data_IF_063995748266
#
_entry.id   IF_063995748266
#
_cell.length_a   1.000
_cell.length_b   1.000
_cell.length_c   1.000
_cell.angle_alpha   90.00
_cell.angle_beta   90.00
_cell.angle_gamma   90.00
#
_symmetry.space_group_name_H-M   'P 1'
#
loop_
_entity.id
_entity.type
_entity.pdbx_description
1 polymer ?
#
# COMPACT_ATOMS: atom_id res chain seq x y z
N UNK A 1 22.85 2.87 13.09
CA UNK A 1 22.53 1.18 12.42
C UNK A 1 22.24 0.84 13.19
N UNK A 2 22.32 -0.06 14.04
CA UNK A 2 21.93 -0.74 15.52
C UNK A 2 20.77 -0.59 16.33
N UNK A 3 20.74 0.78 16.12
CA UNK A 3 19.26 1.00 17.08
C UNK A 3 18.21 0.65 16.18
N UNK A 4 17.90 1.36 14.50
CA UNK A 4 17.13 1.44 13.73
C UNK A 4 17.06 0.27 13.63
N UNK A 5 17.62 -1.01 13.13
CA UNK A 5 17.49 -2.63 13.29
C UNK A 5 16.38 -3.11 14.58
N UNK A 6 17.16 -2.63 15.97
CA UNK A 6 16.59 -2.95 17.16
C UNK A 6 15.02 -2.49 16.95
N UNK A 7 14.78 -0.87 16.77
CA UNK A 7 13.40 -0.36 16.65
C UNK A 7 12.89 -0.96 15.69
N UNK A 8 13.03 -1.56 14.44
CA UNK A 8 12.16 -2.59 13.68
C UNK A 8 11.86 -3.64 13.94
N UNK A 9 12.66 -4.30 14.74
CA UNK A 9 12.36 -5.80 15.29
C UNK A 9 11.50 -6.11 16.42
N UNK A 10 11.20 -4.85 16.66
CA UNK A 10 10.36 -4.49 18.27
C UNK A 10 9.08 -3.97 17.28
N UNK A 11 8.91 -3.25 16.96
CA UNK A 11 7.59 -3.00 16.05
C UNK A 11 7.28 -4.14 15.60
N UNK A 12 7.89 -4.63 14.40
CA UNK A 12 7.55 -6.00 13.82
C UNK A 12 6.84 -6.81 14.67
N UNK A 13 7.89 -7.40 15.31
CA UNK A 13 7.30 -8.47 16.79
C UNK A 13 5.79 -7.69 17.20
N UNK A 14 5.76 -6.75 17.68
CA UNK A 14 4.23 -6.01 18.18
C UNK A 14 3.31 -6.29 17.19
N UNK A 15 3.78 -6.03 15.76
CA UNK A 15 2.74 -5.90 14.90
C UNK A 15 2.31 -7.35 14.86
N UNK A 16 3.50 -8.38 14.26
CA UNK A 16 2.88 -9.75 14.43
C UNK A 16 2.21 -10.30 15.45
N UNK A 17 2.28 -9.99 16.67
CA UNK A 17 1.25 -10.43 17.79
C UNK A 17 -0.09 -10.00 17.84
N UNK A 18 -0.18 -8.66 17.11
CA UNK A 18 -1.51 -7.62 17.13
C UNK A 18 -2.90 -8.91 16.17
N UNK A 19 -3.81 -9.27 17.48
CA UNK A 19 -4.56 -10.36 16.89
C UNK A 19 -5.83 -9.40 15.20
N UNK A 20 -5.38 -8.49 15.06
CA UNK A 20 -6.05 -7.76 14.40
C UNK A 20 -5.32 -8.26 13.02
N UNK A 21 -4.00 -8.48 12.49
CA UNK A 21 -3.53 -9.19 11.70
C UNK A 21 -3.52 -10.15 11.18
N UNK A 22 -4.13 -10.97 12.44
CA UNK A 22 -5.08 -12.76 12.34
C UNK A 22 -6.17 -12.42 11.40
N UNK A 23 -7.06 -12.13 12.13
CA UNK A 23 -8.55 -11.43 11.12
C UNK A 23 -8.54 -10.72 9.80
N UNK A 24 -7.19 -10.19 9.46
CA UNK A 24 -7.26 -9.42 8.08
C UNK A 24 -6.63 -10.78 7.66
N UNK A 25 -5.39 -11.65 7.92
CA UNK A 25 -5.17 -12.41 7.32
C UNK A 25 -6.43 -13.61 6.75
N UNK A 26 -7.21 -14.18 7.92
CA UNK A 26 -8.50 -15.09 7.99
C UNK A 26 -9.52 -14.74 6.91
N UNK A 27 -9.57 -13.34 7.01
CA UNK A 27 -10.76 -12.40 5.81
C UNK A 27 -10.07 -12.57 4.32
N UNK A 28 -9.05 -12.88 4.47
CA UNK A 28 -8.11 -12.47 2.68
C UNK A 28 -8.28 -14.40 2.44
N UNK A 29 -7.77 -15.08 3.14
CA UNK A 29 -8.28 -16.44 2.84
C UNK A 29 -9.76 -16.85 2.50
N UNK A 30 -10.63 -16.30 3.24
CA UNK A 30 -12.09 -16.40 3.00
C UNK A 30 -12.41 -15.60 1.84
N UNK A 31 -12.01 -14.56 1.06
CA UNK A 31 -11.76 -14.15 -0.33
C UNK A 31 -10.99 -15.30 -1.40
N UNK A 32 -9.95 -15.81 -0.84
CA UNK A 32 -9.56 -16.86 -1.45
C UNK A 32 -10.24 -18.28 -1.93
N UNK A 33 -11.06 -18.51 -0.66
CA UNK A 33 -11.78 -19.83 -0.81
C UNK A 33 -13.34 -19.67 -1.50
N UNK A 34 -13.81 -18.17 -1.51
CA UNK A 34 -14.47 -17.49 -2.15
C UNK A 34 -14.43 -17.34 -3.63
N UNK A 35 -13.13 -17.03 -3.73
CA UNK A 35 -12.59 -16.90 -5.67
C UNK A 35 -12.75 -17.88 -6.74
N UNK A 36 -12.41 -19.21 -5.61
CA UNK A 36 -13.56 -20.46 -6.42
C UNK A 36 -15.07 -20.48 -6.84
N UNK A 37 -15.84 -19.95 -6.00
CA UNK A 37 -17.45 -20.15 -6.37
C UNK A 37 -17.88 -18.57 -6.51
N UNK A 38 -17.11 -17.53 -7.25
CA UNK A 38 -17.43 -16.60 -7.62
C UNK A 38 -16.93 -16.27 -9.40
N UNK A 39 -16.05 -17.20 -9.37
CA UNK A 39 -15.54 -17.12 -10.85
C UNK A 39 -16.74 -17.77 -11.43
N UNK A 40 -17.45 -19.16 -10.93
CA UNK A 40 -18.67 -19.37 -11.94
C UNK A 40 -19.97 -18.12 -11.94
N UNK A 41 -20.43 -17.50 -11.24
CA UNK A 41 -21.06 -16.25 -11.17
C UNK A 41 -21.05 -15.25 -12.30
N UNK A 42 -19.84 -14.95 -12.83
CA UNK A 42 -19.68 -14.12 -13.62
C UNK A 42 -19.78 -14.40 -15.19
N UNK A 43 -21.13 -14.35 -15.76
CA UNK A 43 -20.74 -14.64 -17.02
C UNK A 43 -20.42 -14.02 -18.15
N UNK A 44 -19.56 -12.86 -17.39
CA UNK A 44 -19.06 -11.93 -18.51
C UNK A 44 -17.14 -12.25 -18.45
N UNK A 45 -16.69 -12.31 -19.76
CA UNK A 45 -15.06 -12.50 -19.68
C UNK A 45 -14.54 -13.21 -18.98
N UNK A 46 -15.04 -14.55 -18.70
CA UNK A 46 -14.54 -15.66 -18.01
C UNK A 46 -13.43 -15.61 -17.41
N UNK A 47 -12.66 -15.46 -18.99
CA UNK A 47 -10.98 -15.80 -18.63
C UNK A 47 -10.31 -14.59 -17.62
N UNK A 48 -10.42 -14.27 -16.69
CA UNK A 48 -9.60 -13.22 -15.98
C UNK A 48 -9.87 -12.71 -14.61
N UNK A 49 -11.26 -12.84 -14.36
CA UNK A 49 -11.91 -12.93 -12.97
C UNK A 49 -11.25 -13.53 -11.87
N UNK A 50 -10.85 -14.57 -12.03
CA UNK A 50 -9.69 -15.21 -10.61
C UNK A 50 -8.54 -14.23 -10.11
N UNK A 51 -7.51 -13.50 -10.99
CA UNK A 51 -6.33 -12.92 -11.43
C UNK A 51 -6.38 -11.33 -10.29
N UNK A 52 -7.86 -11.13 -11.12
CA UNK A 52 -7.96 -9.61 -10.41
C UNK A 52 -9.13 -9.55 -9.12
N UNK A 53 -9.71 -10.84 -8.62
CA UNK A 53 -10.09 -11.21 -7.35
C UNK A 53 -9.20 -11.29 -6.76
N UNK A 54 -7.98 -12.02 -6.45
CA UNK A 54 -6.71 -12.29 -5.71
C UNK A 54 -6.25 -11.12 -5.50
N UNK A 55 -5.40 -10.02 -6.80
CA UNK A 55 -4.71 -8.89 -6.37
C UNK A 55 -5.45 -7.78 -6.12
N UNK A 56 -6.84 -7.97 -5.81
CA UNK A 56 -8.10 -6.82 -5.24
C UNK A 56 -8.03 -7.06 -3.72
N UNK A 57 -8.37 -8.46 -3.33
CA UNK A 57 -8.05 -9.05 -2.09
C UNK A 57 -6.58 -9.08 -1.32
N UNK A 58 -5.97 -8.60 -2.09
CA UNK A 58 -4.49 -8.69 -1.85
C UNK A 58 -4.12 -6.94 -1.32
N UNK A 59 -4.94 -6.31 -2.42
CA UNK A 59 -4.90 -4.98 -2.13
C UNK A 59 -5.58 -4.19 -1.13
N UNK A 60 -6.89 -4.94 -0.78
CA UNK A 60 -7.65 -4.60 -0.05
C UNK A 60 -7.35 -4.80 1.19
N UNK A 61 -6.81 -5.85 1.67
CA UNK A 61 -5.48 -6.29 3.04
C UNK A 61 -4.83 -5.68 3.35
N UNK A 62 -3.70 -5.36 2.02
CA UNK A 62 -2.59 -4.62 2.61
C UNK A 62 -3.16 -2.65 3.09
N UNK A 63 -4.12 -2.68 2.37
CA UNK A 63 -4.75 -1.41 2.98
C UNK A 63 -5.01 -0.90 4.24
N UNK A 64 -6.25 -2.08 4.72
CA UNK A 64 -6.65 -2.30 5.99
C UNK A 64 -5.59 -2.97 7.59
N UNK A 65 -4.33 -3.26 6.82
CA UNK A 65 -3.18 -3.34 7.72
C UNK A 65 -2.39 -2.05 7.45
N UNK A 66 -2.13 -1.05 6.50
CA UNK A 66 -2.16 0.23 6.95
C UNK A 66 -2.90 1.07 7.66
N UNK A 67 -3.85 1.03 7.49
CA UNK A 67 -5.20 1.60 8.16
C UNK A 67 -5.27 1.49 9.56
N UNK A 68 -5.35 0.28 9.73
CA UNK A 68 -5.93 0.07 10.92
C UNK A 68 -4.99 -0.80 11.64
N UNK A 69 -3.83 -1.43 11.68
CA UNK A 69 -2.62 -1.84 12.37
C UNK A 69 -1.41 -0.34 12.64
N UNK A 70 -0.73 0.04 11.66
CA UNK A 70 0.57 0.26 11.25
C UNK A 70 0.16 1.72 11.93
N UNK A 71 -1.49 3.00 11.35
CA UNK A 71 -1.99 4.40 11.88
C UNK A 71 -1.82 4.12 13.55
N UNK A 72 -3.04 3.17 14.27
CA UNK A 72 -3.05 3.09 15.37
C UNK A 72 -2.06 2.65 16.00
N UNK A 73 -1.15 1.73 15.64
CA UNK A 73 0.16 1.39 16.69
C UNK A 73 1.35 2.81 16.55
N UNK A 74 1.54 3.76 15.76
CA UNK A 74 1.92 4.80 15.51
C UNK A 74 1.43 5.87 16.31
N UNK A 75 0.32 5.95 16.12
CA UNK A 75 -0.23 7.24 17.02
C UNK A 75 -0.48 6.47 18.32
N UNK A 76 -0.86 5.20 18.74
CA UNK A 76 -0.21 5.01 20.27
C UNK A 76 0.44 5.21 21.03
N UNK A 77 1.72 4.69 20.45
CA UNK A 77 3.41 5.13 20.59
C UNK A 77 3.52 6.72 20.74
N UNK A 78 3.24 7.69 20.30
CA UNK A 78 3.20 9.01 20.41
C UNK A 78 2.05 9.67 21.08
N UNK A 79 0.87 9.18 21.55
CA UNK A 79 0.13 9.46 22.54
C UNK A 79 0.78 9.04 23.91
N UNK A 80 0.86 7.80 24.16
CA UNK A 80 1.40 7.23 25.49
C UNK A 80 2.63 7.62 25.95
N UNK A 81 3.17 8.73 25.43
CA UNK A 81 4.32 9.26 25.64
C UNK A 81 5.85 7.89 25.68
N UNK A 82 5.07 7.15 25.06
CA UNK A 82 6.25 5.64 25.19
C UNK A 82 7.65 6.36 24.32
N UNK A 83 7.50 7.45 23.56
CA UNK A 83 8.44 7.60 22.95
C UNK A 83 9.50 8.64 23.87
N UNK A 84 8.64 8.52 25.51
CA UNK A 84 9.91 8.94 26.14
C UNK A 84 10.62 8.35 27.00
N UNK A 85 10.08 7.23 27.01
CA UNK A 85 10.77 5.78 27.64
C UNK A 85 11.60 5.61 26.77
N UNK A 86 11.76 5.92 25.29
CA UNK A 86 13.19 5.41 24.46
C UNK A 86 14.00 6.07 24.70
N UNK A 87 13.26 7.83 24.41
CA UNK A 87 14.30 9.09 24.44
C UNK A 87 15.17 9.09 26.05
N UNK A 88 14.89 8.53 26.45
CA UNK A 88 15.86 7.92 28.13
C UNK A 88 17.14 7.32 27.68
N UNK A 89 17.24 6.65 26.64
CA UNK A 89 18.19 6.24 25.96
C UNK A 89 18.22 7.42 24.53
N UNK A 90 20.05 7.83 24.70
CA UNK A 90 19.59 9.13 23.37
C UNK A 90 19.92 8.51 21.85
N UNK A 91 18.55 8.17 21.44
CA UNK A 91 18.16 8.03 20.03
C UNK A 91 17.83 8.81 19.19
N UNK A 92 18.33 9.16 18.46
CA UNK A 92 18.21 10.36 17.58
C UNK A 92 16.61 10.38 16.87
N UNK A 93 16.42 11.33 16.49
CA UNK A 93 14.75 11.30 15.80
C UNK A 93 14.62 10.65 14.85
N UNK A 94 15.45 10.65 13.66
CA UNK A 94 15.04 9.74 12.52
C UNK A 94 15.43 8.37 12.91
N UNK A 95 16.11 7.98 13.58
CA UNK A 95 16.57 6.52 13.94
C UNK A 95 15.20 5.42 14.90
N UNK A 96 14.08 6.50 14.88
CA UNK A 96 13.01 6.21 15.52
C UNK A 96 12.26 5.84 14.00
N UNK A 97 11.73 7.09 13.66
CA UNK A 97 11.18 7.06 12.05
C UNK A 97 11.66 5.75 11.07
N UNK A 98 12.68 5.92 10.90
CA UNK A 98 12.71 5.10 9.88
C UNK A 98 13.26 3.53 10.80
N UNK A 99 13.43 3.44 11.70
CA UNK A 99 13.32 1.84 12.42
C UNK A 99 11.83 1.42 12.33
N UNK A 100 11.10 2.60 12.86
CA UNK A 100 9.40 1.89 12.94
C UNK A 100 8.60 1.84 11.04
N UNK A 101 9.24 3.08 9.74
CA UNK A 101 9.21 2.41 8.88
C UNK A 101 9.63 1.00 8.62
N UNK A 102 11.26 0.92 8.58
CA UNK A 102 11.01 -0.32 8.14
C UNK A 102 11.05 -1.97 9.25
N UNK A 103 10.28 -1.33 9.89
CA UNK A 103 9.34 -2.52 11.00
C UNK A 103 7.90 -2.67 10.04
N UNK A 104 7.17 -1.94 10.00
CA UNK A 104 6.15 -1.43 9.28
C UNK A 104 6.24 -2.18 7.55
N UNK A 105 7.02 -2.13 7.08
CA UNK A 105 7.80 -2.57 5.70
C UNK A 105 7.75 -3.80 5.58
N UNK A 106 8.88 -4.15 6.64
CA UNK A 106 9.08 -5.55 6.83
C UNK A 106 7.60 -6.50 7.17
N UNK A 107 6.49 -6.09 7.67
CA UNK A 107 5.26 -6.41 8.30
C UNK A 107 4.46 -6.31 7.15
N UNK A 108 4.62 -5.46 6.21
CA UNK A 108 3.94 -5.50 4.53
C UNK A 108 4.42 -6.01 4.13
N UNK A 109 5.75 -6.46 3.92
CA UNK A 109 6.73 -7.53 2.72
C UNK A 109 5.95 -8.63 3.79
N UNK A 110 6.01 -9.04 4.49
CA UNK A 110 5.63 -10.65 4.77
C UNK A 110 4.42 -10.67 4.71
N UNK A 111 3.16 -9.79 4.77
CA UNK A 111 1.85 -10.38 5.00
C UNK A 111 1.60 -10.43 3.17
N UNK A 112 2.45 -9.38 2.10
CA UNK A 112 2.60 -9.21 0.72
C UNK A 112 2.93 -10.83 0.35
N UNK A 113 4.16 -11.01 1.22
CA UNK A 113 4.63 -12.65 0.87
C UNK A 113 3.58 -13.89 1.06
N UNK A 114 2.79 -14.06 2.12
CA UNK A 114 1.81 -14.72 2.39
C UNK A 114 0.07 -14.70 1.90
N UNK A 115 0.14 -13.14 0.93
CA UNK A 115 -1.13 -13.14 0.52
C UNK A 115 -0.81 -13.10 -0.59
N UNK A 116 -0.08 -12.66 -1.45
CA UNK A 116 0.20 -13.24 -2.65
C UNK A 116 0.81 -14.49 -2.91
N UNK A 117 1.22 -15.65 -2.32
CA UNK A 117 1.26 -16.82 -2.28
C UNK A 117 -0.26 -17.30 -1.88
N UNK A 118 -1.09 -16.99 -1.49
CA UNK A 118 -2.40 -17.21 -1.24
C UNK A 118 -3.37 -17.10 -2.83
N UNK A 119 -3.11 -15.81 -3.37
CA UNK A 119 -3.51 -15.72 -3.93
C UNK A 119 -2.96 -16.50 -5.42
N UNK A 120 -1.85 -16.69 -5.71
CA UNK A 120 -0.98 -17.62 -6.84
C UNK A 120 -1.55 -18.52 -6.38
N UNK A 121 -1.78 -19.42 -5.50
CA UNK A 121 -2.37 -20.50 -5.14
C UNK A 121 -3.70 -20.80 -5.16
N UNK A 122 -4.44 -19.61 -5.42
CA UNK A 122 -6.17 -19.39 -5.47
C UNK A 122 -6.12 -19.64 -7.41
N UNK A 123 -4.97 -18.79 -8.02
CA UNK A 123 -5.44 -18.80 -9.58
C UNK A 123 -4.78 -20.28 -9.84
N UNK A 124 -3.65 -20.91 -9.34
CA UNK A 124 -3.20 -22.00 -9.68
C UNK A 124 -4.15 -23.08 -9.74
N UNK A 125 -5.07 -23.12 -8.89
CA UNK A 125 -6.19 -23.93 -8.75
C UNK A 125 -7.08 -24.09 -9.73
N UNK A 126 -7.41 -22.73 -9.65
CA UNK A 126 -8.59 -22.73 -10.90
C UNK A 126 -8.04 -22.23 -12.45
N UNK A 127 -7.06 -22.21 -12.45
CA UNK A 127 -6.19 -22.53 -13.79
C UNK A 127 -6.16 -23.94 -13.73
N UNK A 128 -5.59 -24.73 -12.87
CA UNK A 128 -6.19 -25.93 -13.34
C UNK A 128 -7.54 -26.96 -13.37
N UNK A 129 -7.99 -26.99 -12.61
CA UNK A 129 -9.67 -27.22 -12.30
C UNK A 129 -10.80 -26.34 -13.78
N UNK A 130 -10.33 -24.82 -13.88
CA UNK A 130 -11.38 -24.17 -14.51
C UNK A 130 -10.34 -23.46 -15.18
N UNK A 131 -10.05 -24.21 -16.65
CA UNK A 131 -8.76 -23.14 -17.54
C UNK A 131 -9.58 -22.05 -18.28
N UNK A 132 -10.53 -22.19 -18.57
CA UNK A 132 -11.39 -21.15 -19.27
C UNK A 132 -11.27 -19.60 -18.11
N UNK A 133 -11.10 -19.64 -17.15
CA UNK A 133 -11.24 -18.68 -15.85
C UNK A 133 -10.05 -17.89 -16.10
N UNK A 134 -8.73 -18.33 -16.67
CA UNK A 134 -7.62 -17.89 -16.50
C UNK A 134 -7.35 -17.21 -17.98
N UNK A 135 -6.07 -16.22 -18.28
CA UNK A 135 -6.12 -15.70 -19.04
C UNK A 135 -4.95 -16.80 -20.37
N UNK A 136 -5.52 -16.68 -21.64
CA UNK A 136 -4.42 -16.97 -22.11
C UNK A 136 -2.66 -16.81 -22.08
N UNK A 137 -2.58 -15.54 -22.04
CA UNK A 137 -1.66 -14.66 -22.18
C UNK A 137 -1.12 -14.82 -20.36
N UNK A 138 -1.59 -15.31 -19.45
CA UNK A 138 -1.15 -15.13 -17.95
C UNK A 138 0.34 -15.79 -17.57
N UNK A 139 1.08 -14.77 -17.34
CA UNK A 139 2.39 -15.01 -16.79
C UNK A 139 2.59 -14.77 -15.23
N UNK A 140 3.26 -16.30 -14.74
CA UNK A 140 3.35 -15.67 -13.52
C UNK A 140 4.76 -14.71 -13.04
N UNK A 141 5.39 -14.38 -14.06
CA UNK A 141 6.50 -13.11 -13.85
C UNK A 141 5.79 -11.70 -13.81
N UNK A 142 4.11 -11.58 -14.67
CA UNK A 142 3.87 -10.09 -14.55
C UNK A 142 3.04 -10.53 -12.95
N UNK A 143 2.20 -11.48 -12.61
CA UNK A 143 2.17 -11.49 -11.24
C UNK A 143 3.16 -11.21 -10.65
N UNK A 144 4.03 -12.08 -10.19
CA UNK A 144 5.43 -11.36 -9.31
C UNK A 144 5.64 -9.91 -9.52
N UNK A 145 5.93 -9.80 -11.01
CA UNK A 145 5.87 -8.07 -11.13
C UNK A 145 4.98 -7.00 -10.58
N UNK A 146 3.82 -7.42 -10.50
CA UNK A 146 2.36 -7.08 -9.91
C UNK A 146 2.45 -6.58 -8.98
N UNK A 147 3.38 -7.51 -8.05
CA UNK A 147 2.81 -7.56 -6.40
C UNK A 147 3.97 -6.60 -5.51
N UNK A 148 5.33 -7.00 -6.69
CA UNK A 148 6.10 -5.88 -6.71
C UNK A 148 5.78 -4.44 -6.43
N UNK A 149 5.12 -3.90 -7.46
CA UNK A 149 4.66 -3.10 -7.83
C UNK A 149 3.89 -2.04 -6.75
N UNK A 150 2.51 -3.29 -6.36
CA UNK A 150 2.02 -2.90 -5.28
C UNK A 150 2.52 -2.94 -3.80
N UNK A 151 3.15 -3.98 -3.58
CA UNK A 151 4.43 -3.27 -2.39
C UNK A 151 4.52 -1.89 -2.35
N UNK A 152 5.75 -1.26 -3.07
CA UNK A 152 6.45 -0.29 -3.41
C UNK A 152 4.87 0.96 -3.57
N UNK A 153 4.03 0.90 -3.76
CA UNK A 153 2.88 1.91 -3.43
C UNK A 153 2.43 1.74 -2.42
N UNK A 154 2.23 0.72 -1.59
CA UNK A 154 1.75 0.41 -0.08
C UNK A 154 3.23 0.78 1.04
N UNK A 155 4.45 0.98 0.38
CA UNK A 155 5.46 1.69 1.01
C UNK A 155 5.46 3.33 0.64
N UNK A 156 5.14 3.71 -0.41
CA UNK A 156 4.17 5.49 -0.54
C UNK A 156 2.82 5.54 0.41
N UNK A 157 2.27 5.15 0.39
CA UNK A 157 1.30 5.09 1.26
C UNK A 157 1.46 4.86 2.41
N UNK A 158 1.97 3.85 3.32
CA UNK A 158 3.07 3.89 4.71
C UNK A 158 3.51 4.95 4.73
N UNK A 159 4.45 5.88 4.30
CA UNK A 159 5.01 6.56 4.20
C UNK A 159 4.40 8.19 4.56
N UNK A 160 3.53 8.25 3.58
CA UNK A 160 2.44 9.12 4.31
C UNK A 160 1.41 9.01 5.51
N UNK A 161 0.75 7.92 5.83
CA UNK A 161 0.45 7.22 6.86
C UNK A 161 1.56 7.77 8.23
N UNK A 162 2.36 7.04 7.85
CA UNK A 162 3.37 8.21 9.25
C UNK A 162 3.76 9.57 9.15
N UNK A 163 3.71 10.14 8.05
CA UNK A 163 3.76 11.58 8.11
C UNK A 163 2.63 12.60 8.66
N UNK A 164 1.17 11.29 8.23
CA UNK A 164 -0.40 12.25 8.70
C UNK A 164 -0.13 11.74 10.63
N UNK A 165 0.26 10.54 10.70
CA UNK A 165 0.30 9.94 12.36
C UNK A 165 1.06 11.16 13.07
N UNK A 166 2.39 11.70 12.39
CA UNK A 166 2.86 12.31 12.99
C UNK A 166 2.45 13.94 13.15
N UNK A 167 1.90 14.47 12.16
CA UNK A 167 1.21 15.94 12.08
C UNK A 167 -0.20 15.77 12.56
N UNK A 168 -0.67 15.15 12.58
CA UNK A 168 -2.63 14.40 13.15
C UNK A 168 -2.44 15.13 15.04
N UNK A 169 -3.62 15.29 15.27
CA UNK A 169 -4.00 15.58 16.99
C UNK A 169 -4.50 14.38 17.37
N UNK A 170 -4.57 13.75 16.66
CA UNK A 170 -5.95 12.07 16.83
C UNK A 170 -5.30 11.11 15.40
N UNK A 171 -5.16 9.59 16.02
CA UNK A 171 -5.26 8.97 14.96
C UNK A 171 -6.78 8.98 14.22
N UNK A 172 -7.50 8.98 14.11
CA UNK A 172 -8.54 9.32 13.62
C UNK A 172 -8.62 10.40 12.39
N UNK A 173 -8.17 11.25 12.52
CA UNK A 173 -7.70 12.62 11.69
C UNK A 173 -6.24 11.79 10.50
N UNK A 174 -5.21 11.31 11.30
CA UNK A 174 -4.56 10.81 10.31
C UNK A 174 -5.28 9.70 9.13
N UNK A 175 -5.94 8.85 9.48
CA UNK A 175 -6.71 8.07 8.96
C UNK A 175 -7.26 8.86 7.58
N UNK A 176 -7.70 9.14 8.25
CA UNK A 176 -9.15 10.33 7.39
C UNK A 176 -7.92 11.41 6.43
N UNK A 177 -6.72 11.82 6.80
CA UNK A 177 -5.92 12.53 5.70
C UNK A 177 -5.20 11.03 4.54
N UNK A 178 -4.90 10.44 5.22
CA UNK A 178 -4.73 8.85 4.69
C UNK A 178 -5.12 7.97 3.46
N UNK A 179 -6.49 8.29 3.78
CA UNK A 179 -7.68 7.92 3.38
C UNK A 179 -7.70 7.94 2.11
N UNK A 180 -7.41 10.10 2.09
CA UNK A 180 -7.52 11.14 0.85
C UNK A 180 -6.63 11.02 0.50
N UNK A 181 -5.52 10.49 0.76
CA UNK A 181 -4.05 9.94 -0.33
C UNK A 181 -4.47 9.06 -0.89
N UNK A 182 -4.57 7.80 -0.22
CA UNK A 182 -5.17 6.78 -1.06
C UNK A 182 -6.01 6.80 -2.00
N UNK A 183 -7.23 7.43 -2.26
CA UNK A 183 -8.39 7.73 -2.83
C UNK A 183 -7.75 8.59 -4.36
N UNK A 184 -7.16 9.82 -3.78
CA UNK A 184 -6.56 10.78 -4.68
C UNK A 184 -5.74 10.09 -5.41
N UNK A 185 -4.37 9.60 -4.75
CA UNK A 185 -3.57 8.69 -5.63
C UNK A 185 -3.80 7.52 -6.60
N UNK A 186 -4.82 7.29 -6.09
CA UNK A 186 -5.87 6.52 -7.49
C UNK A 186 -6.52 6.50 -8.39
N UNK A 187 -7.37 7.44 -8.09
CA UNK A 187 -8.15 8.43 -9.39
C UNK A 187 -7.80 9.78 -9.50
N UNK A 188 -7.09 10.50 -9.05
CA UNK A 188 -6.85 11.65 -9.46
C UNK A 188 -6.56 12.30 -11.09
N UNK A 189 -5.86 11.12 -11.66
CA UNK A 189 -5.31 11.06 -12.71
C UNK A 189 -6.86 11.01 -13.68
N UNK A 190 -7.50 9.77 -13.84
CA UNK A 190 -8.47 9.60 -14.48
C UNK A 190 -9.74 10.71 -14.35
N UNK A 191 -9.74 11.13 -12.98
CA UNK A 191 -10.75 12.58 -13.40
C UNK A 191 -9.82 13.28 -13.72
N UNK A 192 -8.63 13.89 -14.26
CA UNK A 192 -7.95 15.07 -14.60
C UNK A 192 -8.23 14.78 -16.32
N UNK A 193 -8.16 13.52 -16.82
CA UNK A 193 -8.26 13.14 -17.93
C UNK A 193 -10.21 12.97 -18.54
N UNK A 194 -10.87 12.65 -17.64
CA UNK A 194 -12.06 13.07 -17.86
C UNK A 194 -12.51 14.28 -18.26
N UNK A 195 -12.55 15.13 -17.44
CA UNK A 195 -12.45 16.41 -17.27
C UNK A 195 -11.62 17.39 -18.64
N UNK A 196 -10.56 16.90 -18.34
CA UNK A 196 -10.11 17.49 -19.96
C UNK A 196 -10.81 17.28 -21.29
N UNK A 197 -11.60 16.35 -21.25
CA UNK A 197 -12.29 15.80 -22.86
C UNK A 197 -13.45 17.02 -22.49
N UNK A 198 -13.76 17.00 -21.49
CA UNK A 198 -15.16 18.02 -21.43
C UNK A 198 -15.47 19.03 -21.13
N UNK A 199 -13.84 19.53 -20.64
CA UNK A 199 -14.41 21.21 -20.02
C UNK A 199 -13.01 21.84 -20.80
N UNK A 200 -12.83 23.23 -20.38
CA UNK A 200 -12.42 23.91 -21.11
C UNK A 200 -11.18 24.14 -20.25
N UNK A 201 -10.06 24.10 -20.97
CA UNK A 201 -8.43 23.91 -20.54
C UNK A 201 -8.34 24.86 -19.40
N UNK A 202 -8.67 26.06 -19.53
CA UNK A 202 -8.49 27.07 -18.23
C UNK A 202 -9.68 27.19 -17.09
N UNK A 203 -10.10 25.64 -17.09
CA UNK A 203 -10.82 25.30 -15.70
C UNK A 203 -10.47 25.61 -14.16
N UNK A 204 -10.65 26.39 -13.38
CA UNK A 204 -10.20 27.00 -12.03
C UNK A 204 -9.93 25.33 -11.19
N UNK A 205 -10.66 24.73 -11.59
CA UNK A 205 -10.83 23.14 -10.67
C UNK A 205 -9.67 22.36 -11.15
N UNK A 206 -9.90 22.41 -12.45
CA UNK A 206 -8.78 21.63 -13.53
C UNK A 206 -7.44 22.02 -13.26
N UNK A 207 -6.90 23.21 -13.25
CA UNK A 207 -5.61 23.87 -12.96
C UNK A 207 -5.44 23.49 -11.53
N UNK A 208 -6.26 23.69 -10.16
CA UNK A 208 -6.59 22.85 -9.06
C UNK A 208 -5.94 21.56 -9.07
N UNK A 209 -6.75 20.83 -9.91
CA UNK A 209 -6.76 19.54 -9.26
C UNK A 209 -5.37 18.52 -10.23
N UNK A 210 -4.60 19.90 -11.63
CA UNK A 210 -3.22 19.64 -12.03
C UNK A 210 -2.20 19.36 -10.87
N UNK A 211 -2.29 20.58 -10.30
CA UNK A 211 -1.39 21.14 -9.06
C UNK A 211 -1.65 20.11 -8.27
N UNK A 212 -2.92 19.33 -7.93
CA UNK A 212 -2.97 18.36 -6.64
C UNK A 212 -1.96 16.97 -6.91
N UNK A 213 -1.80 16.83 -8.11
CA UNK A 213 -1.28 15.64 -8.74
C UNK A 213 0.10 16.10 -8.93
N UNK A 214 0.69 16.71 -8.84
CA UNK A 214 1.92 17.30 -9.05
C UNK A 214 2.46 16.82 -7.41
N UNK A 215 1.56 17.00 -6.37
CA UNK A 215 2.03 16.68 -4.64
C UNK A 215 2.17 15.35 -4.29
N UNK A 216 0.66 14.71 -4.89
CA UNK A 216 -0.11 13.62 -4.19
C UNK A 216 0.79 12.28 -5.15
N UNK A 217 0.35 11.21 -4.26
CA UNK A 217 1.40 9.61 -5.13
C UNK A 217 0.48 9.62 -6.02
N UNK A 218 0.90 8.93 -7.21
CA UNK A 218 0.47 8.06 -8.07
C UNK A 218 0.12 7.07 -7.71
N UNK A 219 -0.91 6.22 -7.11
CA UNK A 219 -0.80 5.19 -6.30
C UNK A 219 -1.18 3.99 -7.92
N UNK A 220 -2.17 4.87 -8.59
CA UNK A 220 -2.70 3.96 -9.93
C UNK A 220 -1.88 3.65 -10.93
N UNK A 221 -0.21 4.49 -11.10
CA UNK A 221 0.51 3.83 -11.80
C UNK A 221 1.40 2.48 -10.94
N UNK A 222 0.87 1.97 -9.85
CA UNK A 222 1.44 0.64 -8.86
C UNK A 222 0.56 0.08 -9.19
N UNK A 223 -0.74 0.25 -9.85
CA UNK A 223 -1.77 -0.88 -9.45
C UNK A 223 -1.66 -1.27 -10.97
N UNK A 224 -0.97 -2.50 -10.98
CA UNK A 224 -0.77 -3.24 -12.00
C UNK A 224 -1.57 -4.51 -12.03
N UNK A 225 -2.64 -4.51 -11.75
CA UNK A 225 -3.29 -5.88 -11.36
C UNK A 225 -4.14 -6.28 -12.89
N UNK A 226 -4.44 -5.03 -13.79
CA UNK A 226 -5.22 -5.66 -15.13
C UNK A 226 -3.44 -5.94 -15.69
N UNK A 227 -2.43 -5.71 -15.66
CA UNK A 227 -1.75 -6.36 -16.06
C UNK A 227 -1.55 -7.61 -16.02
N UNK A 228 -1.48 -8.19 -14.99
CA UNK A 228 -1.38 -9.68 -14.07
C UNK A 228 -2.45 -10.15 -14.65
N UNK A 229 -3.45 -10.02 -15.14
CA UNK A 229 -5.22 -10.49 -15.08
C UNK A 229 -5.10 -10.74 -16.74
N UNK A 230 -4.59 -9.96 -17.38
CA UNK A 230 -4.67 -9.72 -18.76
C UNK A 230 -3.36 -10.32 -19.42
N UNK A 231 -2.51 -10.52 -18.94
CA UNK A 231 -1.07 -10.94 -19.60
C UNK A 231 -0.66 -9.41 -20.22
N UNK A 232 -0.35 -8.30 -20.21
CA UNK A 232 -0.19 -7.42 -20.91
C UNK A 232 0.96 -7.02 -20.58
N UNK A 233 1.86 -6.58 -21.38
CA UNK A 233 3.51 -6.49 -21.01
C UNK A 233 3.76 -5.29 -20.81
N UNK A 234 4.33 -5.07 -19.80
CA UNK A 234 5.07 -3.73 -19.35
C UNK A 234 6.74 -3.10 -19.72
N UNK A 235 6.61 -2.27 -20.50
CA UNK A 235 7.90 -1.87 -20.95
C UNK A 235 9.12 -1.93 -19.80
N UNK A 236 10.25 -2.58 -20.05
CA UNK A 236 11.36 -2.49 -18.24
C UNK A 236 12.08 -1.42 -18.32
N UNK A 237 11.73 -0.50 -19.57
CA UNK A 237 12.45 0.96 -19.06
C UNK A 237 11.70 1.88 -18.29
N UNK A 238 9.94 1.68 -18.57
CA UNK A 238 8.85 2.19 -17.82
C UNK A 238 8.52 1.64 -16.13
N UNK A 239 8.98 0.43 -16.66
CA UNK A 239 8.92 -0.36 -15.04
C UNK A 239 9.57 0.22 -13.90
N UNK A 240 10.73 0.15 -14.55
CA UNK A 240 12.43 0.73 -13.84
C UNK A 240 11.93 2.07 -13.25
N UNK A 241 11.49 3.43 -14.42
CA UNK A 241 11.62 4.81 -13.84
C UNK A 241 9.84 4.73 -12.68
N UNK A 242 9.02 3.82 -13.35
CA UNK A 242 7.70 3.96 -12.09
C UNK A 242 8.49 3.43 -10.67
N UNK A 243 9.13 2.19 -10.39
CA UNK A 243 9.73 1.85 -9.27
C UNK A 243 10.51 2.95 -8.61
N UNK A 244 11.53 3.40 -9.33
CA UNK A 244 12.31 4.24 -9.04
C UNK A 244 11.54 5.78 -8.79
N UNK A 245 10.41 6.18 -9.22
CA UNK A 245 9.34 7.00 -8.58
C UNK A 245 8.94 7.14 -7.33
N UNK A 246 8.51 5.54 -7.44
CA UNK A 246 7.85 5.04 -5.51
C UNK A 246 8.62 5.31 -4.76
N UNK A 247 9.79 4.63 -5.00
CA UNK A 247 10.94 4.92 -4.05
C UNK A 247 11.39 6.65 -3.78
N UNK A 248 11.78 7.15 -4.65
CA UNK A 248 12.12 8.36 -4.31
C UNK A 248 11.17 9.06 -3.60
N UNK A 249 9.94 8.88 -4.08
CA UNK A 249 8.45 9.31 -3.16
C UNK A 249 8.43 9.27 -1.80
N UNK A 250 8.64 7.68 -1.61
CA UNK A 250 8.88 7.07 -0.21
C UNK A 250 10.01 7.60 0.73
N UNK A 251 11.30 8.00 0.01
CA UNK A 251 12.19 8.83 0.81
C UNK A 251 11.97 10.19 1.09
N UNK A 252 11.52 10.64 0.38
CA UNK A 252 11.11 12.39 0.04
C UNK A 252 10.10 12.54 1.43
N UNK A 253 8.87 11.79 1.34
CA UNK A 253 7.83 11.63 2.47
C UNK A 253 8.73 11.43 3.76
N UNK A 254 9.46 10.58 4.00
CA UNK A 254 10.08 10.23 5.29
C UNK A 254 11.01 10.81 5.84
N UNK A 255 11.68 11.76 4.93
CA UNK A 255 12.19 12.97 5.21
C UNK A 255 11.73 14.09 5.69
N UNK A 256 10.65 14.03 5.24
CA UNK A 256 9.05 15.51 5.27
C UNK A 256 9.18 15.05 6.75
N UNK A 257 8.33 13.30 6.88
CA UNK A 257 7.96 13.01 8.03
C UNK A 257 9.27 13.08 9.38
N UNK A 258 10.20 12.96 9.36
CA UNK A 258 11.56 13.05 9.89
C UNK A 258 12.21 14.37 10.08
N UNK A 259 11.99 15.70 9.64
CA UNK A 259 12.09 16.96 10.01
C UNK A 259 10.81 17.17 10.55
N UNK A 260 9.53 16.72 10.60
CA UNK A 260 8.52 17.63 11.21
C UNK A 260 8.46 16.91 12.45
N UNK A 261 8.54 15.48 12.60
CA UNK A 261 8.43 15.05 13.80
C UNK A 261 10.22 16.03 14.64
N UNK A 262 11.17 15.77 13.92
CA UNK A 262 12.45 16.80 14.92
C UNK A 262 11.84 18.09 15.30
N UNK A 263 10.65 18.90 15.07
CA UNK A 263 10.17 19.84 15.49
C UNK A 263 8.92 19.74 16.49
N UNK A 264 8.52 18.92 16.24
CA UNK A 264 7.46 18.84 17.70
C UNK A 264 7.93 18.89 19.08
N UNK A 265 7.74 19.88 19.92
CA UNK A 265 7.78 19.75 21.13
C UNK A 265 7.47 18.56 21.64
N UNK A 266 8.24 17.78 22.21
CA UNK A 266 7.57 16.56 22.96
C UNK A 266 7.43 17.38 24.66
N UNK A 267 6.32 17.89 24.83
CA UNK A 267 6.38 18.37 26.34
C UNK A 267 5.05 17.29 27.27
#
# INVERSE_FOLDING_TARGET
MKNIALIAGITFKEALRNRILLSILCFAAAIFGLNFTLADSFNFELSKVAVDISMSAIALCSLLIIFILCINQLGRDIDRRIVFLFLARPLARYEYILGKFCGFAALLLLTEFILGGGGAMSVWIIAHFRPAYVAVNFGWGMFALALLFHFTGCLMLLACAMLFAVLSTSTFLAVLFTLGVYFAGQYLERVITLLTIGADSSSPVLVFLKWAAWLLPNLAAFDLKQHAAYGLTLAPSLAGCTLLYGLAYTVLVLLLTTFVFSRKELS
#
